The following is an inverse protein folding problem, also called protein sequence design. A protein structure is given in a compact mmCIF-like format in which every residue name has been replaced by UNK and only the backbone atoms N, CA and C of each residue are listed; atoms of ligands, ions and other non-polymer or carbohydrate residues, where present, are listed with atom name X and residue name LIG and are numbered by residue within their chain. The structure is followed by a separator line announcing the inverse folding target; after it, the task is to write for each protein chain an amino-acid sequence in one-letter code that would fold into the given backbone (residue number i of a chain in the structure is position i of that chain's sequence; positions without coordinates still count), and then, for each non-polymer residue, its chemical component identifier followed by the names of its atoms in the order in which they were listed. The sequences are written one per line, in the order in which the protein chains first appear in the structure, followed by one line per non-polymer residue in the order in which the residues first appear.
data_IF_478624804089
#
_entry.id   IF_478624804089
#
_cell.length_a   1.000
_cell.length_b   1.000
_cell.length_c   1.000
_cell.angle_alpha   90.00
_cell.angle_beta   90.00
_cell.angle_gamma   90.00
#
_symmetry.space_group_name_H-M   'P 1'
#
loop_
_entity.id
_entity.type
_entity.pdbx_description
1 polymer ?
#
# COMPACT_ATOMS: atom_id res chain seq x y z
N UNK A 1 11.38 -3.90 -4.84
CA UNK A 1 9.81 -3.52 -4.68
C UNK A 1 9.42 -3.70 -6.07
N UNK A 2 8.55 -4.47 -6.55
CA UNK A 2 8.00 -4.60 -7.66
C UNK A 2 6.79 -3.18 -7.36
N UNK A 3 6.93 -2.02 -8.94
CA UNK A 3 5.89 -0.65 -8.27
C UNK A 3 5.13 -1.81 -9.40
N UNK A 4 3.95 -1.74 -8.20
CA UNK A 4 2.61 -2.07 -8.94
C UNK A 4 1.97 -0.95 -9.68
N UNK A 5 1.55 -0.52 -11.33
CA UNK A 5 0.53 -0.01 -11.64
C UNK A 5 -0.91 0.28 -11.33
N UNK A 6 -1.73 1.13 -11.63
CA UNK A 6 -3.16 1.38 -10.78
C UNK A 6 -4.00 0.42 -11.58
N UNK A 7 -3.52 -0.11 -12.80
CA UNK A 7 -4.36 -1.21 -13.25
C UNK A 7 -4.01 -2.24 -12.73
N UNK A 8 -2.67 -2.91 -11.90
CA UNK A 8 -2.50 -4.12 -11.49
C UNK A 8 -3.08 -4.07 -10.17
N UNK A 9 -2.61 -2.88 -9.37
CA UNK A 9 -3.34 -3.07 -8.11
C UNK A 9 -5.12 -2.86 -8.59
N UNK A 10 -5.97 -2.32 -9.09
CA UNK A 10 -7.17 -2.30 -10.01
C UNK A 10 -7.17 -3.70 -9.50
N UNK A 11 -6.63 -4.12 -10.49
CA UNK A 11 -6.88 -6.01 -10.76
C UNK A 11 -6.65 -6.97 -9.52
N UNK A 12 -5.60 -6.72 -9.04
CA UNK A 12 -5.44 -7.76 -8.04
C UNK A 12 -6.81 -7.68 -6.76
N UNK A 13 -6.89 -6.05 -6.27
CA UNK A 13 -8.18 -5.49 -5.40
C UNK A 13 -9.64 -6.40 -6.22
N UNK A 14 -9.22 -7.01 -7.62
CA UNK A 14 -10.84 -7.03 -7.90
C UNK A 14 -10.55 -8.60 -7.57
N UNK A 15 -9.48 -9.27 -7.77
CA UNK A 15 -9.56 -11.02 -7.96
C UNK A 15 -8.85 -10.93 -6.36
N UNK A 16 -8.54 -10.57 -5.68
CA UNK A 16 -8.62 -11.40 -4.26
C UNK A 16 -8.91 -10.48 -3.52
N UNK A 17 -10.33 -9.16 -3.81
CA UNK A 17 -10.92 -8.30 -2.95
C UNK A 17 -10.01 -6.97 -2.10
N UNK A 18 -10.50 -6.32 -1.94
CA UNK A 18 -10.15 -4.79 -1.48
C UNK A 18 -9.16 -4.94 -0.31
N UNK A 19 -9.81 -5.66 0.71
CA UNK A 19 -8.99 -6.26 2.21
C UNK A 19 -7.52 -6.65 1.92
N UNK A 20 -8.05 -8.06 0.95
CA UNK A 20 -6.68 -9.21 1.16
C UNK A 20 -5.63 -8.24 0.43
N UNK A 21 -6.10 -7.76 -0.73
CA UNK A 21 -4.90 -6.86 -1.66
C UNK A 21 -4.24 -6.34 -0.75
N UNK A 22 -4.86 -5.01 -0.27
CA UNK A 22 -4.20 -4.13 0.35
C UNK A 22 -3.27 -4.71 1.78
N UNK A 23 -3.80 -5.73 2.44
CA UNK A 23 -2.89 -6.69 3.51
C UNK A 23 -1.55 -7.10 3.12
N UNK A 24 -1.78 -7.92 1.73
CA UNK A 24 -0.70 -8.03 0.75
C UNK A 24 0.75 -7.05 0.58
N UNK A 25 -0.03 -6.16 -0.36
CA UNK A 25 0.67 -5.10 -0.72
C UNK A 25 1.32 -4.30 0.18
N UNK A 26 0.65 -3.64 1.09
CA UNK A 26 1.01 -3.25 2.75
C UNK A 26 1.67 -3.69 3.51
N UNK A 27 1.90 -4.95 3.77
CA UNK A 27 2.14 -6.00 4.81
C UNK A 27 3.64 -5.61 4.35
N UNK A 28 4.25 -5.93 3.24
CA UNK A 28 5.76 -5.32 3.17
C UNK A 28 6.42 -3.92 3.11
N UNK A 29 5.50 -2.99 3.26
CA UNK A 29 5.66 -1.44 3.44
C UNK A 29 5.08 -1.69 4.93
N UNK A 30 4.28 -1.29 5.80
CA UNK A 30 3.61 -1.43 7.35
C UNK A 30 3.85 -1.91 7.93
N UNK A 31 4.39 -1.57 9.11
CA UNK A 31 4.05 -2.27 10.17
C UNK A 31 2.80 -2.91 10.62
N UNK A 32 2.57 -4.31 11.06
CA UNK A 32 1.64 -4.78 10.94
C UNK A 32 0.58 -4.30 11.87
N UNK A 33 0.43 -3.58 13.09
CA UNK A 33 -0.45 -2.59 13.30
C UNK A 33 -0.24 -1.31 12.85
N UNK A 34 -0.40 -0.66 11.86
CA UNK A 34 -0.80 0.23 11.43
C UNK A 34 -1.38 -0.41 10.20
N UNK A 35 -1.00 -1.44 9.47
CA UNK A 35 -1.67 -2.54 8.46
C UNK A 35 -3.30 -2.88 8.69
N UNK A 36 -3.31 -3.52 9.82
CA UNK A 36 -4.55 -4.21 10.80
C UNK A 36 -5.64 -2.28 10.81
N UNK A 37 -5.10 -1.09 10.93
CA UNK A 37 -5.84 -0.37 11.44
C UNK A 37 -6.28 0.43 10.17
N UNK A 38 -5.49 0.04 8.85
CA UNK A 38 -5.91 0.80 7.51
C UNK A 38 -6.81 -0.10 7.02
N UNK A 39 -6.77 -1.38 6.94
CA UNK A 39 -7.72 -2.47 6.26
C UNK A 39 -8.96 -2.03 7.11
N UNK A 40 -9.05 -2.10 8.25
CA UNK A 40 -10.68 -1.80 9.13
C UNK A 40 -10.98 -0.73 8.66
N UNK A 41 -9.90 0.47 7.88
CA UNK A 41 -11.17 1.64 7.40
C UNK A 41 -11.00 1.16 5.80
N UNK A 42 -10.54 0.36 5.11
CA UNK A 42 -10.62 0.29 3.89
C UNK A 42 -11.90 -0.92 3.78
N UNK A 43 -11.88 -1.77 4.75
CA UNK A 43 -13.41 -2.59 5.20
C UNK A 43 -14.49 -1.81 5.89
N UNK A 44 -14.24 -0.93 5.99
CA UNK A 44 -15.80 0.29 6.01
C UNK A 44 -16.32 0.86 5.10
N UNK A 45 -15.57 0.48 3.68
CA UNK A 45 -15.66 1.15 2.44
C UNK A 45 -15.64 2.38 2.81
N UNK A 46 -15.02 3.04 3.66
CA UNK A 46 -14.82 4.93 3.78
C UNK A 46 -13.66 5.14 2.95
N UNK A 47 -13.10 4.60 2.14
CA UNK A 47 -11.69 4.79 1.54
C UNK A 47 -12.09 4.14 0.15
N UNK A 48 -11.37 4.93 -1.17
CA UNK A 48 -11.55 4.77 -2.69
C UNK A 48 -10.25 4.10 -2.87
N UNK A 49 -10.49 3.36 -3.16
CA UNK A 49 -9.07 2.68 -4.22
C UNK A 49 -8.23 3.32 -4.62
N UNK A 50 -8.64 4.52 -5.48
CA UNK A 50 -7.80 5.60 -5.68
C UNK A 50 -7.02 6.24 -4.45
N UNK A 51 -7.88 6.26 -3.17
CA UNK A 51 -7.34 6.97 -2.41
C UNK A 51 -5.93 6.10 -1.62
N UNK A 52 -6.29 4.55 -1.62
CA UNK A 52 -5.83 3.62 -1.02
C UNK A 52 -4.38 3.73 -2.24
N UNK A 53 -4.55 3.55 -3.24
CA UNK A 53 -3.37 3.57 -4.12
C UNK A 53 -2.62 5.21 -4.10
N UNK A 54 -2.54 6.12 -4.04
CA UNK A 54 -2.18 6.98 -3.38
C UNK A 54 -1.12 7.05 -2.25
N UNK A 55 -1.68 6.69 -1.04
CA UNK A 55 -1.59 6.24 -0.04
C UNK A 55 0.17 4.73 -0.36
N UNK A 56 -0.44 3.98 -1.00
CA UNK A 56 0.61 3.06 -1.72
C UNK A 56 2.02 3.97 -2.08
N UNK A 57 1.73 4.84 -3.03
CA UNK A 57 2.71 5.77 -3.66
C UNK A 57 3.27 6.60 -2.62
N UNK A 58 2.86 7.37 -2.18
CA UNK A 58 3.36 8.16 -0.87
C UNK A 58 4.55 7.42 -0.09
N UNK A 59 3.70 5.89 0.51
CA UNK A 59 4.37 5.72 1.15
C UNK A 59 5.92 4.60 0.55
N UNK A 60 6.20 4.21 -1.20
CA UNK A 60 7.11 3.92 -1.67
C UNK A 60 8.33 4.74 -1.64
N UNK A 61 7.70 6.29 -2.12
CA UNK A 61 8.40 7.68 -2.44
C UNK A 61 9.07 7.58 -1.01
N UNK A 62 8.46 7.41 -0.13
CA UNK A 62 9.11 7.50 1.24
C UNK A 62 10.34 6.63 1.64
N UNK A 63 10.10 5.62 1.39
CA UNK A 63 10.76 4.52 1.49
C UNK A 63 12.34 4.24 0.46
N UNK A 64 12.02 4.57 -0.44
CA UNK A 64 13.20 5.13 -1.42
C UNK A 64 13.69 6.37 -0.76
N UNK A 65 13.34 7.33 -0.49
CA UNK A 65 13.77 8.34 -0.46
C UNK A 65 15.04 8.04 1.23
N UNK A 66 14.30 7.39 2.26
CA UNK A 66 15.12 6.77 3.28
C UNK A 66 16.13 5.73 2.91
N UNK A 67 16.22 5.10 1.51
CA UNK A 67 17.29 4.28 1.33
C UNK A 67 18.66 4.84 0.62
N UNK A 68 18.13 5.81 -0.04
CA UNK A 68 19.11 6.97 -1.06
C UNK A 68 19.85 7.57 0.25
N UNK A 69 19.10 8.33 1.18
CA UNK A 69 20.19 8.88 2.40
C UNK A 69 21.13 7.76 3.29
N UNK A 70 20.83 6.23 3.47
CA UNK A 70 21.59 5.77 4.02
C UNK A 70 22.97 5.24 3.58
N UNK A 71 23.00 5.52 2.07
CA UNK A 71 23.42 4.88 1.33
C UNK A 71 24.96 5.83 1.26
N UNK A 72 24.37 7.18 1.41
CA UNK A 72 25.37 8.48 1.28
C UNK A 72 26.51 8.62 2.50
N UNK A 73 26.51 7.80 3.56
CA UNK A 73 27.10 8.20 4.78
C UNK A 73 27.78 6.31 4.66
#
# INVERSE_FOLDING_TARGET
MRKYSFNDFKYICYIEGKKSAVEKIFSEIFESKKLKAFCKKVEKNDIDLKTIYKEYLDMQVIKNDYQQKRSRY
#
